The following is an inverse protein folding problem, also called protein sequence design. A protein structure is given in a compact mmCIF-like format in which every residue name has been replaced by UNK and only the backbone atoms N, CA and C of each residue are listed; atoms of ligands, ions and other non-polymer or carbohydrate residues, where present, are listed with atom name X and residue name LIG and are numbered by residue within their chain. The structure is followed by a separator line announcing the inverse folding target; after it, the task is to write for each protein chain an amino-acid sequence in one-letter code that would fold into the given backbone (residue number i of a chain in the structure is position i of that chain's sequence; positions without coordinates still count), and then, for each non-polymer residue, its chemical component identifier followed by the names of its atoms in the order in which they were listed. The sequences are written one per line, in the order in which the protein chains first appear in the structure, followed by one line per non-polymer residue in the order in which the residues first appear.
data_IF_178474077478
#
_entry.id   IF_178474077478
#
_cell.length_a   1.000
_cell.length_b   1.000
_cell.length_c   1.000
_cell.angle_alpha   90.00
_cell.angle_beta   90.00
_cell.angle_gamma   90.00
#
_symmetry.space_group_name_H-M   'P 1'
#
loop_
_entity.id
_entity.type
_entity.pdbx_description
1 polymer ?
#
# COMPACT_ATOMS: atom_id res chain seq x y z
N UNK A 1 35.91 -56.69 -14.06
CA UNK A 1 35.12 -56.48 -14.68
C UNK A 1 33.63 -55.85 -14.60
N UNK A 2 33.33 -56.86 -13.48
CA UNK A 2 31.24 -55.91 -12.56
C UNK A 2 31.75 -55.28 -12.18
N UNK A 3 32.90 -54.35 -11.05
CA UNK A 3 33.37 -53.42 -10.40
C UNK A 3 33.24 -51.97 -10.87
N UNK A 4 33.51 -51.83 -12.44
CA UNK A 4 33.53 -50.59 -13.27
C UNK A 4 32.20 -50.29 -13.51
N UNK A 5 31.19 -51.61 -13.96
CA UNK A 5 30.35 -51.44 -14.16
C UNK A 5 29.32 -50.71 -12.78
N UNK A 6 29.12 -51.30 -11.94
CA UNK A 6 28.88 -50.74 -10.93
C UNK A 6 29.46 -48.91 -10.68
N UNK A 7 30.48 -49.03 -10.24
CA UNK A 7 31.20 -47.62 -10.16
C UNK A 7 30.71 -46.78 -11.19
N UNK A 8 30.70 -47.04 -12.13
CA UNK A 8 29.99 -46.10 -13.89
C UNK A 8 28.32 -45.85 -13.42
N UNK A 9 27.49 -46.82 -12.90
CA UNK A 9 26.45 -46.70 -12.38
C UNK A 9 26.14 -45.67 -11.41
N UNK A 10 26.73 -46.07 -10.28
CA UNK A 10 26.36 -45.34 -9.31
C UNK A 10 26.93 -43.77 -9.62
N UNK A 11 28.10 -43.76 -10.37
CA UNK A 11 28.52 -42.12 -10.53
C UNK A 11 27.23 -41.28 -11.63
N UNK A 12 26.73 -42.32 -12.65
CA UNK A 12 25.51 -41.94 -13.58
C UNK A 12 24.39 -41.31 -12.12
N UNK A 13 23.79 -42.38 -11.33
CA UNK A 13 23.20 -42.09 -10.86
C UNK A 13 22.98 -40.76 -9.92
N UNK A 14 24.30 -40.58 -8.91
CA UNK A 14 24.97 -39.63 -8.43
C UNK A 14 25.00 -38.14 -9.50
N UNK A 15 24.97 -38.34 -9.99
CA UNK A 15 25.13 -37.13 -11.36
C UNK A 15 23.76 -36.80 -11.81
N UNK A 16 22.81 -37.74 -11.91
CA UNK A 16 21.39 -37.74 -12.51
C UNK A 16 20.92 -37.05 -10.90
N UNK A 17 21.45 -37.64 -10.02
CA UNK A 17 20.45 -36.88 -8.73
C UNK A 17 21.09 -35.26 -8.36
N UNK A 18 21.95 -34.64 -8.89
CA UNK A 18 23.03 -33.72 -8.51
C UNK A 18 22.39 -32.72 -9.52
N UNK A 19 22.30 -33.23 -10.54
CA UNK A 19 21.41 -32.32 -12.05
C UNK A 19 19.99 -32.04 -11.63
N UNK A 20 19.17 -33.06 -10.81
CA UNK A 20 17.99 -32.83 -10.31
C UNK A 20 17.92 -31.62 -9.51
N UNK A 21 19.01 -32.12 -8.14
CA UNK A 21 19.14 -30.84 -6.97
C UNK A 21 19.19 -29.28 -7.73
N UNK A 22 20.52 -29.41 -8.63
CA UNK A 22 20.66 -28.01 -9.12
C UNK A 22 19.63 -27.21 -10.04
N UNK A 23 19.15 -28.20 -10.85
CA UNK A 23 18.06 -27.78 -11.57
C UNK A 23 16.72 -26.57 -10.35
N UNK A 24 16.01 -27.82 -9.60
CA UNK A 24 15.31 -27.73 -8.88
C UNK A 24 15.62 -26.38 -7.82
N UNK A 25 17.11 -25.38 -7.27
CA UNK A 25 17.35 -24.47 -7.13
C UNK A 25 17.33 -23.74 -7.74
N UNK A 26 17.23 -23.48 -9.00
CA UNK A 26 17.59 -22.58 -10.26
C UNK A 26 15.83 -22.07 -10.27
N UNK A 27 15.18 -23.46 -10.81
CA UNK A 27 13.70 -23.02 -10.68
C UNK A 27 13.27 -22.86 -9.20
N UNK A 28 13.41 -22.84 -8.17
CA UNK A 28 12.82 -21.91 -6.96
C UNK A 28 13.02 -20.52 -6.56
N UNK A 29 14.39 -20.36 -6.90
CA UNK A 29 14.92 -19.03 -7.45
C UNK A 29 13.84 -18.29 -8.17
N UNK A 30 14.13 -18.52 -9.61
CA UNK A 30 13.17 -18.28 -10.31
C UNK A 30 11.55 -17.85 -9.99
N UNK A 31 10.89 -19.11 -9.74
CA UNK A 31 9.34 -18.93 -9.28
C UNK A 31 9.51 -17.97 -8.05
N UNK A 32 10.51 -17.65 -7.08
CA UNK A 32 10.25 -16.87 -5.71
C UNK A 32 10.41 -15.28 -6.54
N UNK A 33 11.47 -15.43 -7.74
CA UNK A 33 11.51 -13.75 -8.52
C UNK A 33 10.06 -13.45 -9.12
N UNK A 34 9.57 -14.56 -9.95
CA UNK A 34 8.59 -14.30 -10.43
C UNK A 34 7.26 -14.06 -9.52
N UNK A 35 7.07 -14.60 -8.85
CA UNK A 35 6.26 -14.30 -7.55
C UNK A 35 7.11 -12.84 -7.37
N UNK A 36 8.03 -12.48 -6.93
CA UNK A 36 8.28 -10.70 -6.54
C UNK A 36 7.59 -9.93 -7.55
N UNK A 37 7.86 -10.27 -9.13
CA UNK A 37 8.24 -9.27 -9.90
C UNK A 37 6.38 -9.53 -10.61
N UNK A 38 5.73 -10.51 -9.93
CA UNK A 38 4.20 -9.93 -10.08
C UNK A 38 3.94 -9.50 -9.28
N UNK A 39 3.98 -9.80 -7.58
CA UNK A 39 3.50 -8.98 -6.65
C UNK A 39 3.88 -7.47 -6.66
N UNK A 40 5.05 -7.28 -7.10
CA UNK A 40 5.59 -5.69 -7.46
C UNK A 40 4.33 -5.00 -8.69
N UNK A 41 4.12 -6.00 -9.77
CA UNK A 41 3.62 -5.16 -10.60
C UNK A 41 1.61 -5.04 -9.81
N UNK A 42 1.69 -5.90 -9.55
CA UNK A 42 0.02 -5.80 -8.49
C UNK A 42 -0.26 -4.80 -7.77
N UNK A 43 1.09 -4.46 -7.02
CA UNK A 43 1.47 -3.29 -6.26
C UNK A 43 1.27 -2.15 -6.84
N UNK A 44 2.37 -1.72 -7.66
CA UNK A 44 2.01 -1.04 -9.09
C UNK A 44 0.47 -0.46 -9.08
N UNK A 45 -0.21 -1.35 -9.71
CA UNK A 45 -1.47 -1.08 -10.41
C UNK A 45 -2.58 -0.29 -9.04
N UNK A 46 -2.45 -1.38 -7.47
CA UNK A 46 -2.95 -0.90 -6.70
C UNK A 46 -2.47 0.96 -6.45
N UNK A 47 -1.18 0.94 -6.30
CA UNK A 47 -0.61 2.45 -5.94
C UNK A 47 -1.25 3.39 -6.89
N UNK A 48 -1.45 2.98 -8.07
CA UNK A 48 -1.81 4.32 -9.59
C UNK A 48 -3.20 3.73 -9.20
N UNK A 49 -4.31 3.13 -8.87
CA UNK A 49 -5.70 3.08 -8.66
C UNK A 49 -5.85 4.17 -7.55
N UNK A 50 -7.18 5.04 -7.94
CA UNK A 50 -7.86 6.04 -7.39
C UNK A 50 -8.54 5.29 -6.34
N UNK A 51 -9.12 5.84 -5.08
CA UNK A 51 -10.33 5.31 -4.42
C UNK A 51 -11.74 5.29 -4.76
N UNK A 52 -11.89 6.12 -5.81
CA UNK A 52 -12.83 5.39 -6.28
C UNK A 52 -12.81 4.39 -7.56
N UNK A 53 -12.40 3.78 -8.27
CA UNK A 53 -12.09 2.51 -8.68
C UNK A 53 -11.35 1.92 -8.09
N UNK A 54 -11.07 2.12 -6.86
CA UNK A 54 -10.69 0.47 -6.17
C UNK A 54 -11.65 -0.60 -6.01
N UNK A 55 -10.96 -1.56 -6.50
CA UNK A 55 -11.97 -3.17 -6.71
C UNK A 55 -13.57 -2.33 -7.35
N UNK A 56 -13.01 -1.73 -8.36
CA UNK A 56 -14.67 -1.65 -8.60
C UNK A 56 -15.48 -0.57 -8.47
N UNK A 57 -15.06 0.23 -7.63
CA UNK A 57 -15.74 1.14 -7.08
C UNK A 57 -16.72 0.75 -5.81
N UNK A 58 -17.23 -0.49 -5.77
CA UNK A 58 -17.98 -1.02 -4.84
C UNK A 58 -17.69 -0.11 -3.39
N UNK A 59 -16.58 -0.42 -2.74
CA UNK A 59 -16.31 0.21 -1.56
C UNK A 59 -16.52 1.58 -1.45
N UNK A 60 -16.75 2.28 -2.48
CA UNK A 60 -16.43 4.13 -2.67
C UNK A 60 -17.92 3.84 -2.56
N UNK A 61 -18.51 3.02 -3.47
CA UNK A 61 -20.03 3.51 -3.27
C UNK A 61 -20.98 3.40 -1.99
N UNK A 62 -20.26 2.44 -1.28
CA UNK A 62 -20.62 2.65 0.06
C UNK A 62 -20.71 3.57 1.15
N UNK A 63 -18.86 4.22 0.86
CA UNK A 63 -18.16 5.58 1.95
C UNK A 63 -19.20 6.34 0.98
N UNK A 64 -19.88 6.93 -0.03
CA UNK A 64 -20.41 7.80 -0.23
C UNK A 64 -21.90 8.16 0.09
N UNK A 65 -22.20 6.39 0.47
CA UNK A 65 -23.67 6.82 0.68
C UNK A 65 -23.50 7.05 2.55
N UNK A 66 -22.46 6.47 3.11
CA UNK A 66 -21.95 6.75 4.66
C UNK A 66 -21.39 8.39 4.53
N UNK A 67 -21.04 9.24 3.77
CA UNK A 67 -20.72 10.53 4.11
C UNK A 67 -21.65 11.07 3.41
N UNK A 68 -22.79 10.70 2.46
CA UNK A 68 -23.99 11.33 2.63
C UNK A 68 -24.91 11.73 3.74
N UNK A 69 -24.92 10.47 4.69
CA UNK A 69 -25.70 10.60 5.40
C UNK A 69 -24.86 11.36 6.92
N UNK A 70 -23.53 11.57 6.48
CA UNK A 70 -22.95 12.15 7.92
C UNK A 70 -22.67 13.27 7.55
N UNK A 71 -22.67 13.70 6.25
CA UNK A 71 -22.94 15.68 6.12
C UNK A 71 -23.97 15.92 6.83
N UNK A 72 -25.21 15.55 6.85
CA UNK A 72 -26.40 16.46 7.68
C UNK A 72 -25.95 16.35 9.01
N UNK A 73 -25.43 15.37 9.28
CA UNK A 73 -25.44 15.29 10.82
C UNK A 73 -24.31 16.30 11.27
N UNK A 74 -23.13 16.72 10.39
CA UNK A 74 -22.17 17.44 10.53
C UNK A 74 -22.58 19.02 10.59
N UNK A 75 -23.46 19.21 9.58
CA UNK A 75 -23.90 20.23 9.19
C UNK A 75 -25.27 20.58 10.64
N UNK A 76 -25.63 19.91 11.16
CA UNK A 76 -26.32 20.47 12.35
C UNK A 76 -25.10 20.40 13.51
N UNK A 77 -24.41 19.78 13.37
CA UNK A 77 -23.39 20.12 14.69
C UNK A 77 -22.43 21.12 14.61
N UNK A 78 -22.07 21.79 13.10
CA UNK A 78 -22.03 22.83 12.88
C UNK A 78 -22.92 24.07 13.48
N UNK A 79 -24.23 23.87 13.32
CA UNK A 79 -25.42 25.51 13.40
C UNK A 79 -25.25 25.09 15.13
N UNK A 80 -24.80 24.01 15.56
CA UNK A 80 -25.36 24.22 16.80
C UNK A 80 -23.84 24.37 17.59
N UNK A 81 -22.80 23.93 17.30
CA UNK A 81 -21.40 24.67 17.89
C UNK A 81 -21.55 26.43 17.94
N UNK A 82 -21.99 27.23 16.23
CA UNK A 82 -21.82 28.14 16.12
C UNK A 82 -22.97 28.65 17.11
N UNK A 83 -24.29 28.21 17.44
CA UNK A 83 -25.45 28.97 18.37
C UNK A 83 -24.76 29.04 19.69
N UNK A 84 -23.95 27.89 20.23
CA UNK A 84 -23.48 27.79 21.47
C UNK A 84 -22.31 28.67 21.55
N UNK A 85 -21.79 29.21 20.03
CA UNK A 85 -20.80 30.21 21.10
C UNK A 85 -21.39 31.97 20.36
N UNK A 86 -21.87 32.22 19.78
CA UNK A 86 -23.26 33.17 20.24
C UNK A 86 -23.25 33.30 21.36
N UNK A 87 -24.22 32.64 22.05
CA UNK A 87 -24.68 32.43 22.70
C UNK A 87 -23.82 32.84 24.24
N UNK A 88 -22.33 31.84 24.36
CA UNK A 88 -21.24 32.17 25.54
C UNK A 88 -20.83 33.60 25.05
N UNK A 89 -20.46 34.53 23.74
CA UNK A 89 -20.39 35.38 23.06
C UNK A 89 -21.46 36.65 23.88
N UNK A 90 -22.86 36.38 23.64
CA UNK A 90 -23.78 37.43 23.72
C UNK A 90 -23.65 37.59 25.48
N UNK A 91 -23.40 37.33 26.26
CA UNK A 91 -23.08 37.02 27.48
C UNK A 91 -22.10 38.44 27.95
N UNK A 92 -21.50 38.52 26.86
CA UNK A 92 -20.49 39.48 27.49
C UNK A 92 -20.36 40.37 26.40
N UNK A 93 -21.47 41.18 26.20
CA UNK A 93 -21.92 42.28 25.69
C UNK A 93 -20.91 43.66 25.16
N UNK A 94 -20.10 43.09 25.75
CA UNK A 94 -18.75 44.59 25.34
C UNK A 94 -18.20 43.83 23.77
N UNK A 95 -17.76 42.73 23.51
CA UNK A 95 -17.43 42.47 22.66
C UNK A 95 -18.00 42.04 21.51
N UNK A 96 -19.46 42.02 21.45
CA UNK A 96 -20.36 41.91 20.37
C UNK A 96 -20.64 43.81 19.71
N UNK A 97 -19.82 44.50 20.54
CA UNK A 97 -20.06 45.83 19.48
C UNK A 97 -18.82 46.15 18.98
N UNK A 98 -18.15 45.52 18.91
CA UNK A 98 -16.58 45.50 17.51
C UNK A 98 -17.22 44.81 16.93
N UNK A 99 -17.23 45.40 15.33
CA UNK A 99 -17.61 44.74 14.21
C UNK A 99 -16.66 43.70 13.62
N UNK A 100 -15.88 43.74 14.00
CA UNK A 100 -14.98 43.18 13.72
C UNK A 100 -14.43 41.53 14.52
N UNK A 101 -15.08 41.52 15.75
CA UNK A 101 -14.99 40.45 16.37
C UNK A 101 -16.44 39.28 15.69
N UNK A 102 -17.02 39.82 15.24
CA UNK A 102 -18.55 39.18 14.55
C UNK A 102 -18.05 39.08 13.33
N UNK A 103 -17.32 39.48 12.64
CA UNK A 103 -16.81 39.00 11.21
C UNK A 103 -15.77 37.39 11.49
N UNK A 104 -15.48 37.50 12.30
CA UNK A 104 -14.11 36.55 12.55
C UNK A 104 -15.43 35.76 13.06
N UNK A 105 -16.36 35.56 14.12
CA UNK A 105 -16.78 34.73 14.33
C UNK A 105 -17.92 33.79 12.64
N UNK A 106 -18.31 34.89 12.46
CA UNK A 106 -18.97 34.15 10.69
C UNK A 106 -17.84 33.78 9.97
N UNK A 107 -16.78 33.80 9.78
CA UNK A 107 -15.72 33.78 8.93
C UNK A 107 -15.16 32.33 9.07
N UNK A 108 -15.35 31.53 10.46
CA UNK A 108 -15.28 30.66 11.23
C UNK A 108 -16.44 30.05 11.00
N UNK A 109 -17.15 29.99 11.25
CA UNK A 109 -18.55 29.42 10.57
C UNK A 109 -18.49 29.24 9.20
N UNK A 110 -18.57 29.91 8.34
CA UNK A 110 -18.32 29.49 6.79
C UNK A 110 -17.37 28.90 6.46
N UNK A 111 -15.67 29.00 7.04
CA UNK A 111 -15.00 27.55 7.06
C UNK A 111 -15.14 26.37 7.55
N UNK A 112 -15.71 25.92 8.76
CA UNK A 112 -16.35 24.96 9.06
C UNK A 112 -17.45 24.63 8.50
N UNK A 113 -17.85 25.19 7.60
CA UNK A 113 -19.63 24.45 6.62
C UNK A 113 -18.73 24.19 5.86
N UNK A 114 -17.80 24.83 4.40
CA UNK A 114 -16.78 24.79 3.72
C UNK A 114 -15.95 23.23 4.19
N UNK A 115 -15.33 23.20 5.16
CA UNK A 115 -14.82 22.16 5.04
C UNK A 115 -15.52 21.17 5.10
N UNK A 116 -17.10 21.19 6.30
CA UNK A 116 -17.82 19.85 6.34
C UNK A 116 -18.53 19.42 4.79
N UNK A 117 -18.91 20.51 4.25
CA UNK A 117 -19.17 20.12 2.27
C UNK A 117 -18.53 19.73 1.30
N UNK A 118 -17.05 20.56 1.53
CA UNK A 118 -16.11 20.26 0.50
C UNK A 118 -15.03 18.92 1.15
N UNK A 119 -15.19 18.75 1.98
CA UNK A 119 -14.54 17.85 2.99
C UNK A 119 -13.51 16.46 1.93
N UNK A 120 -15.04 15.70 1.54
CA UNK A 120 -14.47 14.47 0.56
C UNK A 120 -13.60 15.20 -0.54
N UNK A 121 -14.11 16.16 -1.18
CA UNK A 121 -13.38 16.50 -2.47
C UNK A 121 -11.71 16.82 -2.21
N UNK A 122 -11.70 17.40 -1.10
CA UNK A 122 -10.59 17.78 -0.77
C UNK A 122 -9.52 16.94 -0.50
N UNK A 123 -10.01 15.41 0.47
CA UNK A 123 -9.11 14.49 0.78
C UNK A 123 -8.77 13.40 -0.78
N UNK A 124 -9.71 13.72 -1.56
CA UNK A 124 -9.76 13.09 -2.85
C UNK A 124 -8.78 13.76 -4.02
N UNK A 125 -8.73 15.73 -3.75
CA UNK A 125 -7.55 16.34 -4.38
C UNK A 125 -6.21 16.08 -3.58
N UNK A 126 -6.14 15.83 -2.76
CA UNK A 126 -4.53 15.38 -1.94
C UNK A 126 -4.32 14.32 -1.94
N UNK A 127 -5.65 12.96 -2.14
CA UNK A 127 -5.08 11.38 -2.86
C UNK A 127 -4.11 11.96 -4.01
N UNK A 128 -4.74 12.53 -5.14
CA UNK A 128 -4.82 12.67 -6.27
C UNK A 128 -3.05 12.98 -6.85
N UNK A 129 -3.09 14.46 -6.12
CA UNK A 129 -1.29 14.93 -6.05
C UNK A 129 -0.58 14.03 -5.80
N UNK A 130 -0.77 13.20 -4.50
CA UNK A 130 -0.14 12.63 -3.72
C UNK A 130 0.33 11.11 -4.59
N UNK A 131 -0.28 11.27 -5.61
CA UNK A 131 -0.54 9.86 -6.50
C UNK A 131 0.50 9.61 -7.65
N UNK A 132 -0.22 11.50 -8.43
CA UNK A 132 0.76 12.20 -9.46
C UNK A 132 2.16 12.00 -8.88
N UNK A 133 2.39 12.62 -7.77
CA UNK A 133 4.10 12.84 -7.38
C UNK A 133 4.67 11.23 -7.39
N UNK A 134 4.06 9.86 -6.89
CA UNK A 134 4.49 8.55 -6.84
C UNK A 134 5.08 8.18 -8.36
N UNK A 135 3.97 8.83 -8.95
CA UNK A 135 3.91 8.47 -10.64
C UNK A 135 5.06 8.77 -11.27
N UNK A 136 5.25 10.38 -10.79
CA UNK A 136 6.49 11.23 -11.10
C UNK A 136 7.67 10.56 -10.73
N UNK A 137 8.26 10.29 -9.28
CA UNK A 137 8.93 9.87 -8.82
C UNK A 137 9.16 8.24 -9.09
N UNK A 138 8.44 7.50 -9.77
CA UNK A 138 8.58 6.10 -10.57
C UNK A 138 9.45 6.17 -11.56
N UNK A 139 9.11 7.12 -12.70
CA UNK A 139 9.15 7.56 -13.91
C UNK A 139 10.26 7.66 -13.84
N UNK A 140 10.81 8.77 -12.70
CA UNK A 140 12.13 9.13 -12.94
C UNK A 140 13.20 8.46 -12.35
N UNK A 141 13.32 7.61 -11.69
CA UNK A 141 13.39 6.19 -11.43
C UNK A 141 13.58 5.22 -12.73
N UNK A 142 13.01 5.40 -13.28
CA UNK A 142 13.18 4.04 -14.78
C UNK A 142 12.03 3.23 -14.35
N UNK A 143 11.16 3.27 -13.78
CA UNK A 143 9.63 2.87 -13.53
C UNK A 143 9.93 1.67 -12.91
N UNK A 144 8.79 0.43 -12.73
CA UNK A 144 8.76 -0.57 -12.22
C UNK A 144 9.67 -1.55 -12.51
N UNK A 145 9.56 -1.51 -14.09
CA UNK A 145 10.94 -2.21 -15.05
C UNK A 145 12.25 -2.44 -14.33
N UNK A 146 13.04 -1.55 -13.46
CA UNK A 146 14.16 -1.22 -13.45
C UNK A 146 13.93 -1.82 -11.32
N UNK A 147 12.56 -2.23 -10.91
CA UNK A 147 12.34 -2.60 -9.97
C UNK A 147 12.37 -4.19 -9.82
N UNK A 148 12.19 -4.88 -11.08
CA UNK A 148 12.07 -6.05 -11.35
C UNK A 148 13.51 -6.99 -11.49
N UNK A 149 13.64 -8.22 -10.30
CA UNK A 149 14.51 -9.09 -10.25
C UNK A 149 14.52 -10.11 -11.10
N UNK A 150 15.84 -10.66 -11.81
CA UNK A 150 15.78 -11.97 -12.62
C UNK A 150 17.15 -12.57 -12.15
N UNK A 151 17.28 -13.55 -11.92
CA UNK A 151 18.70 -14.24 -11.90
C UNK A 151 19.21 -14.29 -12.96
N UNK A 152 20.58 -13.74 -12.66
CA UNK A 152 22.23 -13.18 -13.36
C UNK A 152 22.23 -14.96 -13.74
N UNK A 153 22.75 -14.97 -15.20
CA UNK A 153 22.73 -15.88 -16.04
C UNK A 153 24.59 -16.60 -15.39
N UNK A 154 25.28 -15.39 -15.22
CA UNK A 154 26.13 -15.98 -14.28
C UNK A 154 26.74 -16.59 -13.06
N UNK A 155 25.29 -16.49 -12.29
CA UNK A 155 25.06 -16.83 -10.58
C UNK A 155 23.80 -18.14 -11.45
N UNK A 156 23.57 -18.37 -12.08
CA UNK A 156 22.82 -19.69 -12.25
C UNK A 156 23.84 -20.53 -13.17
N UNK A 157 24.71 -20.19 -13.97
CA UNK A 157 26.14 -21.47 -13.95
C UNK A 157 26.65 -21.41 -12.87
N UNK A 158 26.96 -20.68 -12.29
CA UNK A 158 27.20 -20.79 -11.13
C UNK A 158 26.88 -21.97 -10.28
N UNK A 159 25.49 -21.86 -9.90
CA UNK A 159 25.29 -22.75 -8.83
C UNK A 159 24.90 -24.12 -9.87
N UNK A 160 24.81 -24.67 -11.52
CA UNK A 160 25.04 -25.27 -11.83
C UNK A 160 26.01 -26.27 -11.62
N UNK A 161 27.17 -25.39 -11.75
CA UNK A 161 28.45 -26.00 -11.25
C UNK A 161 28.90 -26.59 -9.88
N UNK A 162 28.58 -25.99 -8.70
CA UNK A 162 28.71 -26.60 -7.69
C UNK A 162 27.91 -27.86 -7.09
N UNK A 163 28.80 -28.64 -6.57
CA UNK A 163 29.12 -30.24 -6.18
C UNK A 163 27.80 -30.62 -5.55
N UNK A 164 27.72 -31.64 -5.40
CA UNK A 164 26.15 -32.45 -4.77
C UNK A 164 26.19 -31.84 -3.39
N UNK A 165 27.42 -32.12 -2.79
CA UNK A 165 28.05 -32.22 -1.03
C UNK A 165 27.76 -30.61 -0.54
N UNK A 166 28.15 -29.15 -1.54
CA UNK A 166 28.01 -28.27 -1.17
C UNK A 166 26.27 -28.05 -1.88
N UNK A 167 25.60 -28.35 -2.74
CA UNK A 167 24.57 -28.06 -3.17
C UNK A 167 23.19 -28.15 -2.06
N UNK A 168 23.56 -29.19 -0.59
CA UNK A 168 22.45 -28.88 0.85
C UNK A 168 22.45 -27.78 1.12
N UNK A 169 23.48 -27.15 1.64
CA UNK A 169 23.16 -25.96 2.32
C UNK A 169 22.45 -24.48 1.18
N UNK A 170 22.95 -24.88 -0.06
CA UNK A 170 22.45 -23.78 -0.91
C UNK A 170 20.92 -24.12 -1.08
N UNK A 171 20.45 -24.75 -1.12
CA UNK A 171 19.21 -25.69 -0.97
C UNK A 171 18.75 -24.83 0.04
N UNK A 172 18.94 -25.54 0.86
CA UNK A 172 18.23 -24.65 2.46
C UNK A 172 18.30 -23.24 2.51
N UNK A 173 19.63 -22.54 1.97
CA UNK A 173 19.03 -20.84 1.79
C UNK A 173 18.21 -20.84 0.85
N UNK A 174 17.85 -20.93 -0.57
CA UNK A 174 17.25 -20.75 -1.03
C UNK A 174 15.31 -21.21 -1.04
N UNK A 175 15.33 -22.13 0.05
CA UNK A 175 14.09 -22.35 0.80
C UNK A 175 14.05 -20.95 1.36
N UNK A 176 14.46 -20.97 2.43
CA UNK A 176 13.94 -19.87 3.60
C UNK A 176 14.39 -18.69 2.49
N UNK A 177 15.51 -17.91 1.95
CA UNK A 177 15.17 -16.69 0.95
C UNK A 177 13.83 -16.99 0.43
N UNK A 178 12.99 -18.29 -0.78
CA UNK A 178 12.06 -17.92 -1.29
C UNK A 178 10.61 -17.84 0.02
N UNK A 179 10.42 -17.81 0.73
CA UNK A 179 9.91 -17.85 1.93
C UNK A 179 9.92 -16.52 2.61
N UNK A 180 11.11 -15.70 2.77
CA UNK A 180 11.06 -14.46 2.87
C UNK A 180 10.90 -13.46 2.07
N UNK A 181 11.00 -13.19 0.80
CA UNK A 181 10.48 -13.19 -0.82
C UNK A 181 8.99 -13.42 -0.32
N UNK A 182 8.33 -14.31 -0.11
CA UNK A 182 6.79 -14.32 -0.48
C UNK A 182 6.01 -13.70 0.72
N UNK A 183 7.00 -13.53 2.07
CA UNK A 183 6.33 -13.17 3.29
C UNK A 183 6.29 -11.57 3.03
N UNK A 184 7.56 -10.68 2.74
CA UNK A 184 7.58 -9.24 1.89
C UNK A 184 6.78 -9.02 1.18
N UNK A 185 6.44 -9.83 0.29
CA UNK A 185 5.71 -9.63 -0.65
C UNK A 185 3.79 -9.69 0.05
N UNK A 186 3.62 -10.41 0.67
CA UNK A 186 2.48 -10.40 1.65
C UNK A 186 2.45 -8.89 2.30
N UNK A 187 3.69 -8.36 3.04
CA UNK A 187 3.96 -7.62 3.68
C UNK A 187 3.14 -6.07 2.78
N UNK A 188 4.29 -6.41 2.01
CA UNK A 188 4.12 -4.93 1.26
C UNK A 188 2.77 -4.95 0.49
N UNK A 189 1.94 -5.77 0.09
CA UNK A 189 0.67 -5.86 -0.43
C UNK A 189 -0.43 -4.99 0.38
N UNK A 190 -0.52 -5.73 1.82
CA UNK A 190 -1.10 -5.23 2.72
C UNK A 190 -1.16 -3.42 3.16
N UNK A 191 0.37 -3.59 3.25
CA UNK A 191 0.60 -1.77 3.44
C UNK A 191 -0.16 -1.17 2.40
N UNK A 192 -0.37 -1.22 1.44
CA UNK A 192 -0.95 -0.56 0.10
C UNK A 192 -2.72 -0.54 0.46
N UNK A 193 -2.87 -1.86 0.98
CA UNK A 193 -4.31 -2.24 1.24
C UNK A 193 -5.02 -1.23 2.76
N UNK A 194 -3.96 -0.88 3.56
CA UNK A 194 -4.12 -0.23 4.62
C UNK A 194 -3.75 1.37 4.21
N UNK A 195 -3.20 1.62 3.06
CA UNK A 195 -3.81 3.05 3.15
C UNK A 195 -5.40 3.28 2.29
N UNK A 196 -5.29 2.42 1.75
CA UNK A 196 -7.32 2.93 1.45
C UNK A 196 -7.46 2.83 2.48
N UNK A 197 -7.53 1.64 3.16
CA UNK A 197 -8.50 1.62 4.61
C UNK A 197 -9.10 2.53 5.34
N UNK A 198 -7.25 3.18 5.65
CA UNK A 198 -6.58 4.52 6.17
C UNK A 198 -7.69 5.96 5.94
N UNK A 199 -7.59 5.96 4.56
CA UNK A 199 -8.25 7.33 3.84
C UNK A 199 -9.81 6.66 3.86
N UNK A 200 -10.84 5.76 3.86
CA UNK A 200 -11.94 5.30 4.35
C UNK A 200 -12.48 5.66 5.53
N UNK A 201 -11.28 5.67 6.77
CA UNK A 201 -11.61 5.67 8.10
C UNK A 201 -11.83 7.11 8.68
N UNK A 202 -10.67 8.08 7.41
CA UNK A 202 -10.48 9.60 7.67
C UNK A 202 -11.26 9.93 7.26
N UNK A 203 -11.95 9.33 5.82
CA UNK A 203 -13.39 10.39 5.36
C UNK A 203 -14.62 10.25 6.55
N UNK A 204 -14.18 9.09 7.22
CA UNK A 204 -15.89 9.07 7.96
C UNK A 204 -15.67 9.92 9.44
N UNK A 205 -14.07 9.66 9.90
CA UNK A 205 -14.01 10.14 10.93
C UNK A 205 -14.06 12.11 10.81
N UNK A 206 -14.13 12.38 9.88
CA UNK A 206 -14.12 13.54 9.09
C UNK A 206 -14.79 14.63 10.11
N UNK A 207 -15.91 13.91 10.11
CA UNK A 207 -17.23 14.39 11.08
C UNK A 207 -17.23 14.27 12.08
N UNK A 208 -16.46 13.20 12.63
CA UNK A 208 -16.68 12.54 14.43
C UNK A 208 -15.83 13.48 14.95
N UNK A 209 -14.55 14.01 14.37
CA UNK A 209 -13.48 14.94 14.97
C UNK A 209 -13.83 16.35 15.26
N UNK A 210 -14.45 16.73 16.54
CA UNK A 210 -14.77 18.14 17.00
C UNK A 210 -13.95 18.20 18.26
N UNK A 211 -12.56 18.50 18.40
CA UNK A 211 -12.59 19.29 19.91
C UNK A 211 -11.65 19.80 19.22
N UNK A 212 -11.58 21.56 18.91
CA UNK A 212 -10.37 21.72 19.60
C UNK A 212 -10.65 22.92 21.20
N UNK A 213 -9.66 21.52 21.50
CA UNK A 213 -8.68 22.52 22.77
C UNK A 213 -8.09 23.39 22.72
#
# INVERSE_FOLDING_TARGET
MQSADFLSAVFFYLKEGENLNQNWIVENLNNAFSTWNGKLGELWGLVTTGPQTFKGGAVWSVMQTLHNGMVGIGYALVVLFFAISLCKNTMNFHELKRPEAAIHYFLRFVAAKALVGYGMEIMLNVFSICNGIVTDMADSMGGISEAMVSLPAEMQTAIENVGFLASIPLWLVTILGSLFITVLSFVMILTVYGRFFRLYMYTCLLYTSPSPR
#
